data_IF_857019883947
#
_entry.id   IF_857019883947
#
_cell.length_a   1.000
_cell.length_b   1.000
_cell.length_c   1.000
_cell.angle_alpha   90.00
_cell.angle_beta   90.00
_cell.angle_gamma   90.00
#
_symmetry.space_group_name_H-M   'P 1'
#
loop_
_entity.id
_entity.type
_entity.pdbx_description
1 polymer ?
#
# COMPACT_ATOMS: atom_id res chain seq x y z
N UNK A 1 -8.91 -2.45 16.54
CA UNK A 1 -7.65 -2.16 15.75
C UNK A 1 -7.76 -3.49 14.60
N UNK A 2 -7.07 -3.21 13.76
CA UNK A 2 -6.29 -3.58 11.98
C UNK A 2 -6.79 -5.12 12.77
N UNK A 3 -7.34 -6.39 12.52
CA UNK A 3 -7.04 -7.61 12.24
C UNK A 3 -5.78 -7.89 11.78
N UNK A 4 -5.13 -7.31 10.93
CA UNK A 4 -3.50 -7.72 10.43
C UNK A 4 -3.66 -6.85 9.52
N UNK A 5 -2.49 -7.17 8.71
CA UNK A 5 -1.89 -6.15 7.49
C UNK A 5 -1.41 -6.94 6.19
N UNK A 6 -1.85 -7.22 5.52
CA UNK A 6 -1.72 -7.94 4.45
C UNK A 6 -0.56 -7.34 3.45
N UNK A 7 0.42 -8.37 2.94
CA UNK A 7 0.94 -7.50 1.82
C UNK A 7 1.94 -8.46 0.96
N UNK A 8 2.25 -7.45 -0.01
CA UNK A 8 3.14 -8.21 -0.95
C UNK A 8 4.55 -7.22 -1.65
N UNK A 9 6.01 -7.81 -1.88
CA UNK A 9 6.64 -6.93 -2.39
C UNK A 9 7.04 -8.00 -3.49
N UNK A 10 7.47 -6.53 -4.67
CA UNK A 10 7.63 -6.94 -5.78
C UNK A 10 9.42 -7.19 -5.78
N UNK A 11 9.98 -8.27 -6.38
CA UNK A 11 11.18 -8.75 -6.38
C UNK A 11 12.18 -8.45 -7.23
N UNK A 12 13.35 -7.83 -7.12
CA UNK A 12 14.14 -7.80 -8.80
C UNK A 12 14.07 -8.72 -9.77
N UNK A 13 13.38 -9.81 -9.69
CA UNK A 13 12.78 -10.65 -11.13
C UNK A 13 11.57 -10.42 -11.31
N UNK A 14 10.65 -8.70 -10.93
CA UNK A 14 9.39 -8.71 -11.08
C UNK A 14 8.47 -9.42 -10.33
N UNK A 15 8.47 -10.18 -9.52
CA UNK A 15 7.49 -11.54 -9.32
C UNK A 15 7.15 -10.73 -7.62
N UNK A 16 5.89 -11.36 -7.37
CA UNK A 16 5.33 -10.51 -6.37
C UNK A 16 5.86 -11.79 -4.97
N UNK A 17 5.95 -11.62 -3.91
CA UNK A 17 6.45 -11.82 -2.85
C UNK A 17 5.36 -11.61 -1.69
N UNK A 18 5.81 -12.60 -0.54
CA UNK A 18 4.54 -12.39 0.34
C UNK A 18 3.82 -13.54 1.55
N UNK A 19 3.41 -12.67 2.39
CA UNK A 19 2.12 -14.11 3.11
C UNK A 19 1.30 -14.34 2.27
N UNK A 20 0.41 -13.14 1.71
CA UNK A 20 -0.53 -13.23 0.49
C UNK A 20 -0.33 -13.74 -0.89
N UNK A 21 1.20 -13.23 -1.33
CA UNK A 21 1.32 -13.83 -2.72
C UNK A 21 1.25 -14.69 -3.72
N UNK A 22 1.01 -16.03 -2.65
CA UNK A 22 0.66 -17.88 -3.20
C UNK A 22 -1.03 -17.76 -3.72
N UNK A 23 -1.71 -16.85 -2.61
CA UNK A 23 -3.43 -16.80 -2.84
C UNK A 23 -4.09 -15.68 -4.16
N UNK A 24 -2.70 -14.94 -5.24
CA UNK A 24 -3.05 -14.37 -6.37
C UNK A 24 -3.23 -14.84 -6.93
N UNK A 25 -3.80 -14.95 -8.17
CA UNK A 25 -3.95 -15.14 -9.63
C UNK A 25 -2.75 -15.17 -10.40
N UNK A 26 -2.72 -15.27 -11.32
CA UNK A 26 -1.96 -14.58 -12.43
C UNK A 26 -2.49 -13.71 -12.99
N UNK A 27 -3.81 -13.40 -13.12
CA UNK A 27 -4.71 -12.05 -13.75
C UNK A 27 -4.77 -11.33 -12.36
N UNK A 28 -5.35 -11.63 -11.34
CA UNK A 28 -4.88 -10.63 -10.25
C UNK A 28 -3.40 -10.09 -9.89
N UNK A 29 -1.85 -10.75 -10.58
CA UNK A 29 -0.93 -10.11 -10.24
C UNK A 29 -0.77 -8.68 -11.62
N UNK A 30 -1.19 -9.61 -12.59
CA UNK A 30 -1.34 -8.75 -13.81
C UNK A 30 -2.03 -7.52 -13.90
N UNK A 31 -3.47 -7.31 -13.02
CA UNK A 31 -4.20 -6.12 -12.93
C UNK A 31 -3.37 -5.26 -12.00
N UNK A 32 -3.17 -5.94 -10.40
CA UNK A 32 -2.08 -5.52 -9.69
C UNK A 32 -1.45 -4.43 -9.90
N UNK A 33 0.11 -4.92 -10.72
CA UNK A 33 0.71 -4.40 -11.41
C UNK A 33 0.36 -3.11 -12.20
N UNK A 34 -0.28 -3.55 -13.34
CA UNK A 34 -0.99 -2.48 -14.54
C UNK A 34 -1.10 -0.92 -13.29
N UNK A 35 -2.44 -1.45 -12.43
CA UNK A 35 -3.36 -0.35 -11.92
C UNK A 35 -2.30 0.26 -10.80
N UNK A 36 -1.18 -0.44 -10.16
CA UNK A 36 -0.28 0.55 -9.34
C UNK A 36 1.14 0.94 -10.05
N UNK A 37 1.43 0.69 -11.17
CA UNK A 37 2.82 0.90 -11.80
C UNK A 37 3.60 0.13 -11.08
N UNK A 38 3.35 -0.69 -10.68
CA UNK A 38 4.68 -1.72 -10.04
C UNK A 38 5.87 -1.63 -10.27
N UNK A 39 7.44 -1.94 -9.48
CA UNK A 39 8.38 -1.96 -9.83
C UNK A 39 8.93 -2.57 -8.85
N UNK A 40 10.56 -3.29 -9.57
CA UNK A 40 11.51 -3.76 -8.55
C UNK A 40 11.18 -2.75 -7.18
N UNK A 41 11.15 -3.81 -6.28
CA UNK A 41 11.77 -2.80 -4.92
C UNK A 41 10.25 -2.29 -4.59
N UNK A 42 9.30 -2.58 -4.90
CA UNK A 42 7.69 -1.36 -4.70
C UNK A 42 7.38 -2.55 -3.47
N UNK A 43 6.23 -2.02 -2.35
CA UNK A 43 5.33 -3.21 -1.65
C UNK A 43 3.96 -2.19 -1.75
N UNK A 44 3.19 -3.85 -1.42
CA UNK A 44 2.09 -3.23 -1.45
C UNK A 44 0.91 -3.64 0.03
N UNK A 45 0.77 -3.11 0.24
CA UNK A 45 -0.02 -3.40 1.92
C UNK A 45 -1.66 -2.94 1.57
N UNK A 46 -2.21 -4.05 2.08
CA UNK A 46 -3.43 -4.23 1.71
C UNK A 46 -4.47 -4.08 2.75
N UNK A 47 -5.68 -3.53 3.13
CA UNK A 47 -6.82 -3.69 4.16
C UNK A 47 -8.14 -3.87 3.46
N UNK A 48 -8.86 -5.05 4.56
CA UNK A 48 -9.75 -5.22 4.01
C UNK A 48 -10.85 -6.00 4.76
N UNK A 49 -12.06 -5.50 4.31
CA UNK A 49 -13.15 -5.01 5.75
C UNK A 49 -14.48 -4.42 5.71
N UNK A 50 -14.75 -3.28 6.26
CA UNK A 50 -15.75 -2.00 6.18
C UNK A 50 -14.89 -1.01 6.00
N UNK A 51 -15.48 -0.21 4.75
CA UNK A 51 -14.73 1.25 4.54
C UNK A 51 -14.54 2.12 5.71
N UNK A 52 -14.88 2.52 6.29
CA UNK A 52 -14.39 3.57 7.14
C UNK A 52 -13.69 2.86 8.27
N UNK A 53 -13.70 1.67 8.38
CA UNK A 53 -12.83 1.16 9.68
C UNK A 53 -11.56 1.04 8.68
N UNK A 54 -11.41 0.12 7.32
CA UNK A 54 -9.93 0.20 6.81
C UNK A 54 -9.62 1.71 6.12
N UNK A 55 -10.31 2.68 5.73
CA UNK A 55 -9.93 3.73 5.72
C UNK A 55 -8.86 4.55 6.66
N UNK A 56 -9.38 4.49 8.11
CA UNK A 56 -8.66 4.90 8.87
C UNK A 56 -7.70 4.14 9.41
N UNK A 57 -7.81 2.98 9.11
CA UNK A 57 -6.26 1.78 9.21
C UNK A 57 -5.19 2.31 8.16
N UNK A 58 -5.82 2.74 7.02
CA UNK A 58 -4.13 2.03 5.66
C UNK A 58 -4.31 3.78 5.84
N UNK A 59 -5.23 4.64 6.48
CA UNK A 59 -4.93 6.38 6.24
C UNK A 59 -3.04 6.49 7.11
N UNK A 60 -3.48 5.80 8.60
CA UNK A 60 -2.54 5.64 9.56
C UNK A 60 -1.06 4.86 8.94
N UNK A 61 -1.27 3.85 8.65
CA UNK A 61 -0.13 3.08 7.73
C UNK A 61 0.70 3.77 6.56
N UNK A 62 -0.56 4.30 5.57
CA UNK A 62 0.14 5.36 4.70
C UNK A 62 1.30 6.64 5.36
N UNK A 63 0.55 6.96 6.65
CA UNK A 63 1.62 8.41 6.97
C UNK A 63 2.86 7.50 7.91
N UNK A 64 2.67 6.45 8.54
CA UNK A 64 3.84 5.64 8.90
C UNK A 64 4.86 5.03 8.10
N UNK A 65 4.62 4.47 6.40
CA UNK A 65 5.18 3.72 5.93
C UNK A 65 6.21 5.30 5.30
N UNK A 66 5.50 6.38 4.87
CA UNK A 66 6.35 7.55 4.16
C UNK A 66 7.42 8.02 5.12
N UNK A 67 7.54 8.06 6.25
CA UNK A 67 7.77 8.14 7.44
C UNK A 67 8.88 7.73 7.72
N UNK A 68 9.05 6.43 7.80
CA UNK A 68 9.86 5.19 7.53
C UNK A 68 10.85 5.52 6.57
N UNK A 69 10.09 5.49 5.14
CA UNK A 69 11.02 5.59 4.08
C UNK A 69 11.51 7.02 3.60
N UNK A 70 10.97 8.06 4.91
CA UNK A 70 11.84 9.45 4.47
C UNK A 70 11.16 9.93 3.12
N UNK A 71 10.14 9.90 3.11
CA UNK A 71 9.52 10.57 2.19
C UNK A 71 8.25 12.15 2.42
N UNK A 72 8.80 12.08 3.54
CA UNK A 72 7.88 13.59 4.13
C UNK A 72 9.07 14.64 3.59
N UNK A 73 8.59 15.96 2.91
CA UNK A 73 9.48 16.60 2.70
C UNK A 73 9.37 17.84 4.21
N UNK A 74 10.48 18.20 4.64
CA UNK A 74 10.85 19.34 5.66
C UNK A 74 10.77 20.71 5.42
N UNK A 75 10.01 20.94 6.24
CA UNK A 75 10.00 22.49 6.51
C UNK A 75 9.01 23.24 5.73
N UNK A 76 8.18 22.38 4.83
CA UNK A 76 6.98 23.05 4.18
C UNK A 76 5.51 23.19 4.69
N UNK A 77 4.38 24.06 4.25
CA UNK A 77 3.47 23.79 4.70
C UNK A 77 2.48 23.69 2.98
N UNK A 78 1.44 22.48 3.48
CA UNK A 78 0.59 21.85 2.40
C UNK A 78 -1.21 22.05 2.80
N UNK A 79 -1.39 22.74 2.39
CA UNK A 79 -2.87 23.07 3.01
C UNK A 79 -4.04 22.63 2.32
N UNK A 80 -5.09 22.02 2.63
CA UNK A 80 -5.79 21.95 1.62
C UNK A 80 -7.31 21.92 2.56
N UNK A 81 -8.23 22.11 1.35
CA UNK A 81 -9.76 22.16 2.13
C UNK A 81 -10.16 20.54 1.73
N UNK A 82 -10.95 20.26 3.01
CA UNK A 82 -11.53 18.93 2.92
C UNK A 82 -13.18 19.47 2.87
N UNK A 83 -13.65 19.27 1.83
CA UNK A 83 -15.46 19.92 1.31
C UNK A 83 -15.73 18.77 0.65
N UNK A 84 -17.24 18.12 0.75
CA UNK A 84 -17.85 17.25 0.21
C UNK A 84 -17.14 16.17 -0.53
#
# INVERSE_FOLDING_TARGET
GAKGLAWVRVGEDGKLTGPIAKFLTEENVAELTKRLSLAPGHAVFFGAGEFDEVSRIMGAVRVEAAQRAGHFEENVFRFCWIVD
#
